data_IF_876552134524
#
_entry.id   IF_876552134524
#
_cell.length_a   1.000
_cell.length_b   1.000
_cell.length_c   1.000
_cell.angle_alpha   90.00
_cell.angle_beta   90.00
_cell.angle_gamma   90.00
#
_symmetry.space_group_name_H-M   'P 1'
#
loop_
_entity.id
_entity.type
_entity.pdbx_description
1 polymer ?
#
# COMPACT_ATOMS: atom_id res chain seq x y z
N UNK A 1 -30.17 42.61 -0.14
CA UNK A 1 -30.50 41.62 -1.26
C UNK A 1 -29.55 41.32 -2.54
N UNK A 2 -28.52 42.78 -3.02
CA UNK A 2 -27.72 42.90 -4.11
C UNK A 2 -26.21 41.73 -3.46
N UNK A 3 -25.96 41.52 -2.01
CA UNK A 3 -24.53 41.21 -1.61
C UNK A 3 -24.67 39.58 -1.70
N UNK A 4 -25.66 38.77 -1.51
CA UNK A 4 -25.81 37.68 -1.44
C UNK A 4 -25.80 37.04 -2.83
N UNK A 5 -26.12 37.85 -4.55
CA UNK A 5 -26.05 37.55 -5.54
C UNK A 5 -24.41 37.74 -5.28
N UNK A 6 -23.83 38.30 -5.43
CA UNK A 6 -22.58 38.82 -5.79
C UNK A 6 -21.52 37.70 -4.99
N UNK A 7 -21.90 37.03 -3.47
CA UNK A 7 -21.07 35.99 -3.13
C UNK A 7 -21.71 34.71 -4.17
N UNK A 8 -22.80 34.17 -4.23
CA UNK A 8 -22.92 33.00 -5.15
C UNK A 8 -23.08 33.09 -6.43
N UNK A 9 -22.28 33.82 -7.12
CA UNK A 9 -21.71 34.29 -8.06
C UNK A 9 -20.01 33.96 -8.41
N UNK A 10 -19.86 34.46 -7.69
CA UNK A 10 -18.14 34.46 -7.14
C UNK A 10 -17.99 32.86 -6.58
N UNK A 11 -18.91 32.28 -5.80
CA UNK A 11 -18.74 30.57 -5.31
C UNK A 11 -18.66 29.85 -6.48
N UNK A 12 -20.20 30.38 -7.54
CA UNK A 12 -19.96 29.22 -8.53
C UNK A 12 -18.48 30.08 -9.70
N UNK A 13 -18.26 30.73 -10.02
CA UNK A 13 -17.10 30.60 -10.73
C UNK A 13 -16.08 30.06 -10.00
N UNK A 14 -15.33 30.21 -8.74
CA UNK A 14 -14.61 29.23 -8.04
C UNK A 14 -14.68 27.71 -8.46
N UNK A 15 -15.75 27.32 -8.27
CA UNK A 15 -16.28 26.00 -8.42
C UNK A 15 -15.93 25.35 -9.63
N UNK A 16 -15.82 26.27 -10.80
CA UNK A 16 -15.84 26.32 -12.01
C UNK A 16 -14.39 26.37 -12.63
N UNK A 17 -13.44 27.21 -12.41
CA UNK A 17 -12.26 27.21 -11.94
C UNK A 17 -11.51 26.03 -11.43
N UNK A 18 -11.79 25.87 -10.32
CA UNK A 18 -11.03 24.56 -9.51
C UNK A 18 -11.71 23.32 -10.16
N UNK A 19 -12.40 23.13 -10.45
CA UNK A 19 -12.74 21.80 -11.45
C UNK A 19 -11.35 21.47 -12.68
N UNK A 20 -11.26 23.28 -13.34
CA UNK A 20 -10.22 23.25 -14.42
C UNK A 20 -8.96 22.84 -14.48
N UNK A 21 -8.73 23.39 -13.31
CA UNK A 21 -7.51 22.80 -11.98
C UNK A 21 -7.13 21.73 -12.10
N UNK A 22 -8.14 21.09 -11.50
CA UNK A 22 -8.02 19.88 -11.41
C UNK A 22 -8.17 18.43 -12.49
N UNK A 23 -8.90 19.61 -13.62
CA UNK A 23 -8.47 18.74 -14.87
C UNK A 23 -7.01 18.53 -15.61
N UNK A 24 -6.15 19.52 -15.30
CA UNK A 24 -4.86 19.75 -15.42
C UNK A 24 -3.94 19.07 -14.67
N UNK A 25 -4.07 19.07 -13.31
CA UNK A 25 -3.41 18.12 -12.40
C UNK A 25 -3.35 16.93 -12.61
N UNK A 26 -4.50 16.19 -13.02
CA UNK A 26 -4.71 14.62 -13.30
C UNK A 26 -3.89 14.54 -14.67
N UNK A 27 -3.36 14.83 -15.34
CA UNK A 27 -2.63 14.71 -16.48
C UNK A 27 -1.68 13.79 -16.04
N UNK A 28 -1.47 12.91 -16.88
CA UNK A 28 -0.43 12.14 -16.99
C UNK A 28 1.12 12.76 -16.73
N UNK A 29 2.37 12.67 -15.82
CA UNK A 29 3.17 12.96 -15.92
C UNK A 29 4.17 12.83 -17.23
N UNK A 30 4.60 13.29 -17.64
CA UNK A 30 5.93 13.31 -18.91
C UNK A 30 6.78 12.31 -18.36
N UNK A 31 6.68 10.85 -19.04
CA UNK A 31 7.81 9.54 -18.78
C UNK A 31 9.10 10.16 -18.47
N UNK A 32 9.40 11.45 -19.05
CA UNK A 32 10.89 11.81 -19.28
C UNK A 32 11.76 12.08 -17.69
N UNK A 33 11.04 12.79 -17.12
CA UNK A 33 10.83 13.36 -15.85
C UNK A 33 10.32 12.45 -15.02
N UNK A 34 10.14 11.25 -15.29
CA UNK A 34 9.75 9.84 -14.03
C UNK A 34 10.68 9.24 -13.49
N UNK A 35 11.39 9.06 -12.73
CA UNK A 35 12.63 8.07 -12.55
C UNK A 35 12.05 7.08 -11.24
N UNK A 36 12.97 6.25 -11.59
CA UNK A 36 12.89 4.49 -10.97
C UNK A 36 14.28 4.32 -9.95
N UNK A 37 13.58 3.94 -9.11
CA UNK A 37 14.70 4.07 -7.69
C UNK A 37 14.21 2.17 -7.32
N UNK A 38 15.35 1.35 -7.08
CA UNK A 38 15.12 0.39 -6.25
C UNK A 38 14.46 0.02 -5.12
N UNK A 39 13.42 -0.60 -4.56
CA UNK A 39 13.08 -0.71 -3.59
C UNK A 39 13.21 -2.17 -2.77
N UNK A 40 13.25 -3.62 -3.61
CA UNK A 40 13.56 -4.60 -2.68
C UNK A 40 14.11 -5.66 -3.58
N UNK A 41 15.25 -6.68 -3.37
CA UNK A 41 15.75 -7.45 -3.81
C UNK A 41 14.62 -8.94 -3.72
N UNK A 42 13.62 -9.33 -4.77
CA UNK A 42 13.05 -10.66 -4.06
C UNK A 42 13.93 -12.17 -3.63
N UNK A 43 13.50 -13.09 -3.56
CA UNK A 43 14.70 -14.30 -3.04
C UNK A 43 15.57 -14.96 -4.52
N UNK A 44 14.89 -14.34 -5.92
CA UNK A 44 15.56 -14.98 -6.92
C UNK A 44 16.30 -14.38 -7.64
N UNK A 45 16.55 -12.90 -7.02
CA UNK A 45 17.89 -12.31 -6.69
C UNK A 45 16.96 -10.79 -7.56
N UNK A 46 15.95 -10.52 -8.44
CA UNK A 46 15.35 -9.78 -9.23
C UNK A 46 15.37 -8.80 -7.97
N UNK A 47 15.68 -7.31 -8.94
CA UNK A 47 15.44 -5.84 -7.85
C UNK A 47 14.21 -5.72 -8.33
N UNK A 48 13.48 -5.33 -7.67
CA UNK A 48 12.29 -4.80 -7.81
C UNK A 48 11.96 -3.25 -7.60
N UNK A 49 11.91 -2.43 -8.88
CA UNK A 49 12.16 -1.27 -9.05
C UNK A 49 10.37 -0.62 -8.94
N UNK A 50 10.32 1.08 -8.40
CA UNK A 50 9.82 1.56 -7.92
C UNK A 50 9.56 2.90 -9.34
N UNK A 51 8.27 3.41 -9.87
CA UNK A 51 8.05 4.46 -10.52
C UNK A 51 7.69 5.71 -9.72
N UNK A 52 8.79 6.87 -9.45
CA UNK A 52 8.57 8.00 -8.77
C UNK A 52 8.45 9.32 -9.11
N UNK A 53 8.17 10.51 -9.23
CA UNK A 53 8.72 11.67 -9.79
C UNK A 53 9.22 12.79 -8.39
N UNK A 54 10.35 13.47 -8.63
CA UNK A 54 10.91 13.98 -7.69
C UNK A 54 9.81 15.14 -6.82
N UNK A 55 10.56 16.24 -5.93
CA UNK A 55 9.52 16.56 -5.18
C UNK A 55 9.50 18.05 -6.21
N UNK A 56 10.57 18.34 -6.53
CA UNK A 56 10.62 19.84 -7.34
C UNK A 56 9.71 19.69 -8.81
N UNK A 57 9.58 18.38 -9.14
CA UNK A 57 8.66 18.40 -10.21
C UNK A 57 7.24 18.61 -10.01
N UNK A 58 6.72 18.27 -8.78
CA UNK A 58 5.59 18.33 -8.62
C UNK A 58 4.86 19.55 -7.96
N UNK A 59 6.44 20.43 -7.49
CA UNK A 59 6.38 21.73 -7.16
C UNK A 59 5.97 22.56 -8.60
N UNK A 60 6.73 22.34 -9.80
CA UNK A 60 6.85 23.17 -10.94
C UNK A 60 5.28 22.68 -11.48
N UNK A 61 4.81 21.30 -11.42
CA UNK A 61 3.55 21.13 -11.96
C UNK A 61 2.29 22.25 -11.11
N UNK A 62 2.66 22.10 -10.13
CA UNK A 62 1.59 23.21 -8.65
C UNK A 62 1.70 24.84 -9.24
N UNK A 63 2.88 24.97 -9.81
CA UNK A 63 3.50 26.34 -9.79
C UNK A 63 2.55 26.98 -11.52
N UNK A 64 2.69 25.49 -12.18
CA UNK A 64 1.71 25.84 -13.76
C UNK A 64 0.56 25.57 -13.39
N UNK A 65 -0.13 24.69 -13.36
CA UNK A 65 -1.35 24.50 -13.04
C UNK A 65 -2.37 25.27 -12.01
N UNK A 66 -2.11 25.81 -11.08
CA UNK A 66 -2.36 25.80 -9.67
C UNK A 66 -1.91 26.96 -9.25
N UNK A 67 -1.39 28.23 -9.71
CA UNK A 67 -0.63 29.35 -9.47
C UNK A 67 -0.89 29.80 -7.72
N UNK A 68 -1.74 29.63 -7.27
CA UNK A 68 -1.97 30.18 -6.01
C UNK A 68 -1.76 28.84 -4.76
N UNK A 69 -1.88 27.85 -5.31
CA UNK A 69 -1.25 26.87 -4.04
C UNK A 69 -0.76 27.29 -3.24
N UNK A 70 -1.22 26.49 -1.99
CA UNK A 70 -0.15 27.07 -0.51
C UNK A 70 0.47 25.48 -0.30
N UNK A 71 1.25 25.61 0.63
CA UNK A 71 2.22 24.77 1.32
C UNK A 71 2.38 25.16 2.67
N UNK A 72 1.65 24.02 3.43
CA UNK A 72 1.99 24.23 5.14
C UNK A 72 2.17 22.78 5.86
N UNK A 73 3.26 23.19 6.26
CA UNK A 73 3.94 21.52 7.47
C UNK A 73 3.16 21.90 8.84
N UNK A 74 2.56 21.00 9.28
CA UNK A 74 1.06 20.77 10.36
C UNK A 74 1.59 19.68 11.11
N UNK A 75 2.39 18.96 11.35
CA UNK A 75 2.69 18.59 12.16
C UNK A 75 3.67 17.34 11.89
N UNK A 76 5.29 17.61 12.45
CA UNK A 76 6.58 16.90 13.02
C UNK A 76 6.57 16.08 13.96
N UNK A 77 6.32 14.51 13.86
CA UNK A 77 6.38 13.84 15.03
C UNK A 77 7.74 12.82 15.03
N UNK A 78 8.59 12.35 15.95
CA UNK A 78 9.05 11.29 15.88
C UNK A 78 9.06 10.26 16.52
N UNK A 79 8.60 8.53 15.81
CA UNK A 79 7.92 8.07 16.82
C UNK A 79 9.09 6.24 16.04
N UNK A 80 9.60 6.75 17.56
CA UNK A 80 11.47 5.83 17.28
C UNK A 80 12.48 6.43 16.37
N UNK A 81 12.98 5.66 15.52
CA UNK A 81 13.60 5.96 14.56
C UNK A 81 13.27 6.30 13.19
N UNK A 82 11.69 6.81 13.34
CA UNK A 82 11.18 7.39 12.17
C UNK A 82 10.55 8.91 12.52
N UNK A 83 11.04 9.41 11.82
CA UNK A 83 10.22 10.96 11.72
C UNK A 83 9.04 10.96 10.57
N UNK A 84 7.86 11.04 11.05
CA UNK A 84 6.73 11.55 10.74
C UNK A 84 6.57 12.80 10.46
N UNK A 85 6.11 13.32 9.23
CA UNK A 85 6.27 14.93 8.80
C UNK A 85 4.03 14.59 8.47
N UNK A 86 2.99 15.71 8.39
CA UNK A 86 2.26 15.78 7.84
C UNK A 86 2.10 17.44 7.15
N UNK A 87 1.90 17.06 5.95
CA UNK A 87 2.33 18.46 4.92
C UNK A 87 0.40 18.91 4.26
N UNK A 88 -0.18 19.67 4.32
CA UNK A 88 -1.03 20.69 3.77
C UNK A 88 -0.75 20.99 2.71
N UNK A 89 -1.81 21.05 1.22
CA UNK A 89 -1.85 21.46 0.31
C UNK A 89 -2.89 21.83 -0.01
N UNK A 90 -3.49 23.43 -0.36
CA UNK A 90 -4.44 23.91 -0.22
C UNK A 90 -4.41 24.75 -1.70
N UNK A 91 -5.82 24.62 -3.09
CA UNK A 91 -5.87 24.71 -3.71
C UNK A 91 -7.06 25.23 -3.85
N UNK A 92 -7.51 26.73 -4.31
CA UNK A 92 -8.46 27.50 -4.32
C UNK A 92 -9.57 27.18 -3.07
N UNK A 93 -9.34 27.35 -2.05
CA UNK A 93 -9.96 26.66 -0.42
C UNK A 93 -9.96 25.30 -0.57
N UNK A 94 -9.32 24.76 -1.06
CA UNK A 94 -9.39 23.11 -0.72
C UNK A 94 -8.24 22.43 -0.58
N UNK A 95 -7.89 22.13 0.90
CA UNK A 95 -6.95 21.55 1.50
C UNK A 95 -6.88 19.96 1.35
N UNK A 96 -5.75 19.49 1.18
CA UNK A 96 -5.70 17.66 1.35
C UNK A 96 -4.37 17.82 1.92
N UNK A 97 -3.73 16.84 2.65
CA UNK A 97 -2.85 16.51 3.55
C UNK A 97 -1.89 15.11 2.86
N UNK A 98 -0.80 15.09 3.38
CA UNK A 98 -0.31 14.06 2.98
C UNK A 98 0.77 13.71 4.07
N UNK A 99 1.11 12.70 4.57
CA UNK A 99 2.21 12.39 5.90
C UNK A 99 2.87 11.08 5.01
N UNK A 100 4.45 11.78 5.02
CA UNK A 100 5.71 11.45 4.43
C UNK A 100 6.42 10.94 5.57
N UNK A 101 7.30 10.19 5.40
CA UNK A 101 8.00 8.98 6.52
C UNK A 101 10.09 9.27 5.95
N UNK A 102 10.72 9.64 7.03
CA UNK A 102 12.32 8.99 7.01
C UNK A 102 12.93 8.48 8.36
N UNK A 103 14.28 8.66 8.26
CA UNK A 103 14.83 8.14 9.37
C UNK A 103 14.75 9.83 10.07
N UNK A 104 14.83 9.26 11.29
CA UNK A 104 14.97 10.21 12.52
C UNK A 104 15.97 10.95 13.07
N UNK A 105 17.13 9.85 13.12
CA UNK A 105 18.48 10.42 13.44
C UNK A 105 19.77 10.96 11.84
N UNK A 106 18.63 11.66 10.88
CA UNK A 106 19.17 12.09 10.04
C UNK A 106 18.81 13.46 9.79
N UNK A 107 19.47 14.09 9.16
CA UNK A 107 18.73 15.44 8.36
C UNK A 107 18.39 15.64 7.24
N UNK A 108 19.08 14.05 6.05
CA UNK A 108 18.25 13.86 5.08
C UNK A 108 16.83 12.90 5.25
N UNK A 109 16.60 12.51 6.22
CA UNK A 109 15.73 11.88 6.76
C UNK A 109 14.39 12.65 7.13
N UNK A 110 15.21 13.88 8.19
CA UNK A 110 13.54 14.91 7.85
C UNK A 110 13.61 15.33 6.61
N UNK A 111 14.39 15.59 6.05
CA UNK A 111 14.20 16.49 4.36
C UNK A 111 12.70 15.72 3.44
N UNK A 112 13.73 14.27 3.62
CA UNK A 112 12.97 13.43 2.73
C UNK A 112 11.44 13.14 3.26
N UNK A 113 11.20 13.16 4.25
CA UNK A 113 9.83 12.87 5.15
C UNK A 113 8.87 14.09 4.95
N UNK A 114 9.71 15.55 4.86
CA UNK A 114 8.55 16.30 4.15
C UNK A 114 8.47 16.54 2.84
N UNK A 115 9.15 15.88 1.87
CA UNK A 115 9.16 16.03 0.34
C UNK A 115 8.46 14.75 0.22
N UNK A 116 7.88 13.86 0.79
CA UNK A 116 7.08 12.11 0.61
C UNK A 116 5.91 12.99 1.29
N UNK A 117 5.69 13.85 2.26
CA UNK A 117 4.16 14.13 2.80
C UNK A 117 3.64 15.54 1.44
N UNK A 118 4.41 16.11 0.79
CA UNK A 118 4.50 16.76 0.06
C UNK A 118 3.72 16.20 -1.40
N UNK A 119 4.15 14.96 -1.94
CA UNK A 119 4.16 14.27 -2.94
C UNK A 119 2.46 13.40 -2.50
N UNK A 120 2.75 13.44 -1.42
CA UNK A 120 1.25 11.90 -1.32
C UNK A 120 0.10 13.43 -0.59
N UNK A 121 -0.04 14.43 -0.78
CA UNK A 121 -0.11 15.49 -0.63
C UNK A 121 -1.25 15.95 -1.75
N UNK A 122 -0.32 16.12 -3.12
CA UNK A 122 0.07 16.46 -4.15
C UNK A 122 -1.16 15.45 -4.88
N UNK A 123 -0.62 14.14 -4.95
CA UNK A 123 -1.40 13.11 -5.47
C UNK A 123 -2.91 12.74 -5.44
N UNK A 124 -3.74 13.34 -4.04
CA UNK A 124 -5.10 13.64 -3.79
C UNK A 124 -5.79 14.37 -4.57
N UNK A 125 -4.59 15.49 -5.03
CA UNK A 125 -5.32 16.51 -6.07
C UNK A 125 -5.17 15.97 -7.54
N UNK A 126 -4.32 14.89 -7.98
CA UNK A 126 -4.54 14.24 -9.43
C UNK A 126 -2.90 13.76 -9.70
N UNK A 127 -1.99 14.76 -9.42
CA UNK A 127 -0.60 14.77 -9.79
C UNK A 127 0.36 13.10 -10.01
N UNK A 128 0.35 12.80 -10.69
CA UNK A 128 1.09 11.53 -10.96
C UNK A 128 0.64 10.59 -10.21
N UNK A 129 -0.66 10.23 -9.99
CA UNK A 129 -1.88 9.67 -9.58
C UNK A 129 -1.54 7.89 -10.13
N UNK A 130 -1.37 8.11 -11.58
CA UNK A 130 -1.07 7.10 -12.08
C UNK A 130 -0.12 6.25 -11.75
N UNK A 131 0.92 7.00 -11.52
CA UNK A 131 2.24 6.11 -10.87
C UNK A 131 1.83 5.07 -9.70
N UNK A 132 1.35 5.39 -8.52
CA UNK A 132 0.28 5.02 -7.81
C UNK A 132 -0.73 3.89 -7.94
N UNK A 133 -1.25 4.12 -9.05
CA UNK A 133 -2.03 2.97 -9.57
C UNK A 133 -1.32 1.37 -10.49
N UNK A 134 -0.41 2.30 -11.00
CA UNK A 134 0.45 1.35 -11.74
C UNK A 134 1.26 0.54 -10.43
N UNK A 135 1.91 1.33 -9.33
CA UNK A 135 2.44 0.27 -8.12
C UNK A 135 1.68 -0.24 -7.35
N UNK A 136 -0.05 -0.11 -7.19
CA UNK A 136 -0.94 -0.63 -6.53
C UNK A 136 -0.82 -2.31 -7.12
N UNK A 137 -1.40 -2.30 -8.77
CA UNK A 137 -1.59 -2.87 -9.47
C UNK A 137 -0.52 -4.04 -9.46
N UNK A 138 0.83 -3.47 -9.85
CA UNK A 138 1.92 -4.32 -9.66
C UNK A 138 2.33 -4.80 -8.32
N UNK A 139 1.55 -4.94 -7.14
CA UNK A 139 1.80 -5.43 -6.27
C UNK A 139 0.46 -6.51 -6.49
N UNK A 140 -0.47 -5.89 -6.59
CA UNK A 140 -1.82 -6.93 -6.64
C UNK A 140 -1.69 -7.92 -7.51
N UNK A 141 -0.99 -7.77 -8.89
CA UNK A 141 -0.64 -8.61 -9.95
C UNK A 141 0.66 -9.23 -10.03
N UNK A 142 1.61 -8.97 -8.69
CA UNK A 142 2.58 -9.84 -8.40
C UNK A 142 1.94 -11.16 -8.19
N UNK A 143 1.61 -12.60 -8.86
CA UNK A 143 1.43 -13.58 -8.48
C UNK A 143 2.03 -14.07 -7.54
N UNK A 144 1.25 -14.68 -6.13
CA UNK A 144 2.27 -15.06 -5.05
C UNK A 144 2.80 -16.52 -6.14
N UNK A 145 3.81 -16.03 -6.32
CA UNK A 145 4.35 -17.06 -7.22
C UNK A 145 4.62 -18.27 -6.71
N UNK A 146 4.04 -19.11 -7.47
CA UNK A 146 3.97 -20.66 -7.12
C UNK A 146 5.34 -20.90 -7.37
N UNK A 147 6.75 -19.98 -7.62
CA UNK A 147 7.62 -20.76 -8.14
C UNK A 147 9.04 -19.67 -6.83
N UNK A 148 8.81 -20.75 -6.09
CA UNK A 148 9.95 -21.04 -5.06
C UNK A 148 9.36 -22.11 -4.37
N UNK A 149 9.35 -23.25 -4.77
CA UNK A 149 9.13 -24.66 -3.83
C UNK A 149 10.46 -24.98 -3.20
N UNK A 150 10.64 -24.21 -1.72
CA UNK A 150 11.28 -24.82 -1.01
C UNK A 150 10.47 -25.51 -0.45
N UNK A 151 10.39 -26.60 -0.19
CA UNK A 151 9.99 -27.86 0.84
C UNK A 151 9.74 -27.53 1.46
N UNK A 152 8.92 -26.84 2.81
CA UNK A 152 8.67 -26.29 3.64
C UNK A 152 7.84 -25.16 3.86
N UNK A 153 7.65 -24.73 5.05
CA UNK A 153 6.70 -23.71 5.68
C UNK A 153 7.60 -22.24 5.61
N UNK A 154 7.19 -21.43 5.48
CA UNK A 154 7.60 -19.92 5.99
C UNK A 154 8.51 -20.02 7.51
N UNK A 155 10.04 -19.73 7.53
CA UNK A 155 10.63 -19.68 8.90
C UNK A 155 9.67 -18.90 10.03
N UNK A 156 8.69 -17.90 9.77
CA UNK A 156 8.27 -16.45 10.43
C UNK A 156 6.80 -17.18 10.01
N UNK A 157 6.04 -17.80 10.56
CA UNK A 157 4.62 -17.98 10.11
C UNK A 157 3.72 -16.98 10.31
N UNK A 158 4.49 -15.91 11.91
CA UNK A 158 3.22 -15.11 12.43
C UNK A 158 3.51 -13.64 11.78
N UNK A 159 2.15 -13.49 11.57
CA UNK A 159 2.27 -11.80 10.79
C UNK A 159 2.85 -10.78 11.54
N UNK A 160 3.99 -10.18 11.14
CA UNK A 160 4.93 -8.88 12.01
C UNK A 160 4.18 -7.99 12.00
N UNK A 161 2.92 -7.47 11.29
CA UNK A 161 1.89 -6.74 11.01
C UNK A 161 0.84 -6.30 11.13
N UNK A 162 -0.38 -5.62 11.30
CA UNK A 162 -1.70 -5.80 10.44
C UNK A 162 -1.96 -6.36 8.98
N UNK A 163 -0.71 -5.44 8.37
CA UNK A 163 -0.90 -5.34 7.18
C UNK A 163 -0.26 -6.42 6.11
N UNK A 164 0.15 -7.53 7.23
CA UNK A 164 0.94 -9.15 6.91
C UNK A 164 0.10 -10.03 7.57
N UNK A 165 -1.04 -10.03 8.29
CA UNK A 165 -1.81 -10.94 8.31
C UNK A 165 -3.05 -11.03 7.60
N UNK A 166 -3.19 -12.87 8.04
CA UNK A 166 -3.62 -13.22 7.11
C UNK A 166 -5.56 -12.56 6.57
N UNK A 167 -5.36 -12.89 5.40
CA UNK A 167 -6.79 -12.32 5.23
C UNK A 167 -7.97 -13.16 4.84
N UNK A 168 -9.13 -12.34 5.27
CA UNK A 168 -10.55 -12.69 5.33
C UNK A 168 -11.00 -13.65 4.19
N UNK A 169 -10.02 -13.59 3.07
CA UNK A 169 -10.39 -14.49 1.74
C UNK A 169 -9.48 -15.94 2.14
N UNK A 170 -8.52 -15.35 2.13
CA UNK A 170 -7.73 -16.92 2.89
C UNK A 170 -8.06 -17.57 4.11
N UNK A 171 -8.07 -16.92 4.87
CA UNK A 171 -9.16 -17.27 6.19
C UNK A 171 -9.93 -18.34 5.76
N UNK A 172 -10.84 -18.16 4.79
CA UNK A 172 -12.39 -18.57 3.87
C UNK A 172 -11.69 -19.58 3.21
N UNK A 173 -10.67 -19.47 2.45
CA UNK A 173 -10.45 -20.34 1.91
C UNK A 173 -9.85 -21.87 2.56
N UNK A 174 -9.19 -21.51 3.85
CA UNK A 174 -8.48 -22.77 4.87
C UNK A 174 -10.02 -23.23 5.55
N UNK A 175 -10.69 -22.61 5.67
CA UNK A 175 -11.67 -23.10 6.62
C UNK A 175 -12.72 -23.95 5.58
N UNK A 176 -13.08 -23.64 3.84
CA UNK A 176 -13.68 -24.12 3.07
C UNK A 176 -13.00 -25.32 3.22
N UNK A 177 -11.42 -25.59 2.58
CA UNK A 177 -10.60 -26.66 2.78
C UNK A 177 -10.78 -28.13 3.77
N UNK A 178 -10.66 -27.17 4.85
CA UNK A 178 -11.26 -27.80 6.42
C UNK A 178 -12.15 -28.70 6.58
N UNK A 179 -13.54 -27.90 5.56
CA UNK A 179 -14.91 -28.58 6.19
C UNK A 179 -14.96 -29.44 4.49
N UNK A 180 -14.08 -29.59 3.53
CA UNK A 180 -14.42 -30.00 2.35
C UNK A 180 -14.13 -31.60 2.79
N UNK A 181 -12.43 -31.62 3.35
CA UNK A 181 -11.99 -32.45 3.67
C UNK A 181 -11.45 -33.33 4.54
N UNK A 182 -12.68 -32.89 5.79
CA UNK A 182 -12.92 -33.22 6.85
C UNK A 182 -11.59 -32.85 7.94
N UNK A 183 -10.69 -31.81 7.58
CA UNK A 183 -9.19 -31.49 8.28
C UNK A 183 -9.43 -30.49 9.55
N UNK A 184 -9.00 -30.88 10.56
CA UNK A 184 -8.69 -30.14 11.87
C UNK A 184 -7.76 -28.94 11.50
N UNK A 185 -8.15 -27.96 10.64
CA UNK A 185 -7.07 -26.69 10.27
C UNK A 185 -6.64 -26.00 11.10
N UNK A 186 -7.07 -26.07 12.55
CA UNK A 186 -6.89 -25.13 13.30
C UNK A 186 -5.62 -25.86 13.99
N UNK A 187 -5.60 -27.19 14.88
CA UNK A 187 -4.85 -28.55 14.48
C UNK A 187 -3.91 -28.52 14.15
N UNK A 188 -4.26 -28.87 12.87
CA UNK A 188 -2.92 -28.69 11.85
C UNK A 188 -2.12 -27.90 11.92
N UNK A 189 -2.53 -26.91 11.98
CA UNK A 189 -1.36 -25.36 11.65
C UNK A 189 -0.98 -25.27 13.05
N UNK A 190 -1.34 -25.55 14.40
CA UNK A 190 -0.62 -25.55 15.17
C UNK A 190 0.54 -26.80 15.26
N UNK A 191 0.03 -27.69 14.80
CA UNK A 191 1.08 -28.64 14.58
C UNK A 191 2.37 -28.62 14.16
N UNK A 192 2.10 -28.11 12.80
CA UNK A 192 3.17 -27.33 11.47
C UNK A 192 3.98 -26.12 11.67
N UNK A 193 3.13 -24.66 12.47
CA UNK A 193 3.49 -24.09 12.29
C UNK A 193 3.68 -23.32 14.17
N UNK A 194 3.25 -23.95 14.85
CA UNK A 194 3.15 -23.62 16.44
C UNK A 194 2.51 -22.06 16.26
N UNK A 195 1.53 -21.61 15.95
CA UNK A 195 0.79 -20.97 15.74
C UNK A 195 -0.73 -21.25 15.67
N UNK A 196 -2.25 -19.80 15.49
CA UNK A 196 -3.30 -20.50 15.27
C UNK A 196 -3.83 -19.75 13.70
N UNK A 197 -4.69 -20.03 13.42
CA UNK A 197 -4.77 -19.98 11.79
C UNK A 197 -5.05 -18.36 11.43
N UNK A 198 -5.31 -17.66 12.75
CA UNK A 198 -5.25 -16.34 12.99
C UNK A 198 -4.35 -15.73 13.06
N UNK A 199 -3.48 -16.33 13.08
CA UNK A 199 -1.86 -15.71 13.33
C UNK A 199 -0.64 -15.36 12.22
N UNK A 200 -1.54 -16.15 11.73
CA UNK A 200 -0.39 -16.44 9.85
C UNK A 200 -0.35 -15.02 9.00
N UNK A 201 1.00 -15.10 8.76
CA UNK A 201 1.30 -14.07 7.64
C UNK A 201 0.47 -14.49 6.78
N UNK A 202 0.39 -13.60 5.52
CA UNK A 202 -0.55 -13.65 4.73
C UNK A 202 0.74 -14.72 3.53
N UNK A 203 1.91 -14.83 3.70
CA UNK A 203 2.65 -15.98 3.56
C UNK A 203 2.66 -17.21 3.82
N UNK A 204 2.90 -16.87 4.96
CA UNK A 204 2.21 -18.65 5.79
C UNK A 204 1.16 -18.99 5.40
N UNK A 205 -0.10 -18.57 5.30
CA UNK A 205 -1.33 -18.75 5.01
C UNK A 205 -1.41 -19.24 3.49
N UNK A 206 -0.84 -18.58 2.70
CA UNK A 206 -1.04 -19.44 1.29
C UNK A 206 0.00 -20.64 1.35
N UNK A 207 1.17 -20.85 2.07
CA UNK A 207 1.74 -22.27 2.34
C UNK A 207 1.37 -23.02 2.55
N UNK A 208 0.04 -22.48 3.57
CA UNK A 208 -0.97 -23.62 4.30
C UNK A 208 -2.12 -24.46 3.83
N UNK A 209 -2.62 -23.19 2.87
CA UNK A 209 -3.60 -23.76 1.81
C UNK A 209 -3.29 -24.49 0.33
N UNK A 210 -1.84 -24.23 0.36
CA UNK A 210 -1.04 -25.01 -0.57
C UNK A 210 -1.26 -26.52 -0.25
N UNK A 211 -0.41 -26.55 1.27
CA UNK A 211 -0.32 -27.84 2.25
C UNK A 211 -1.76 -28.56 2.09
N UNK A 212 -2.75 -27.91 2.99
CA UNK A 212 -4.03 -28.53 2.89
C UNK A 212 -4.74 -28.76 1.35
N UNK A 213 -4.60 -28.50 0.34
CA UNK A 213 -4.91 -28.80 -0.88
C UNK A 213 -3.92 -29.98 -1.28
N UNK A 214 -2.80 -30.41 -1.20
CA UNK A 214 -2.11 -31.50 -1.21
C UNK A 214 -2.44 -32.61 -0.17
N UNK A 215 -3.00 -32.08 0.75
CA UNK A 215 -3.24 -33.85 2.03
C UNK A 215 -4.99 -33.76 1.11
N UNK A 216 -5.51 -33.47 0.62
CA UNK A 216 -6.86 -33.34 0.14
C UNK A 216 -6.85 -34.38 -1.28
N UNK A 217 -5.54 -33.94 -1.93
CA UNK A 217 -5.28 -34.71 -3.63
C UNK A 217 -4.91 -35.92 -3.00
N UNK A 218 -3.82 -36.04 -2.07
CA UNK A 218 -3.17 -37.06 -1.95
C UNK A 218 -2.78 -37.59 -0.58
N UNK A 219 -4.45 -38.37 -0.10
CA UNK A 219 -4.36 -39.00 1.50
C UNK A 219 -3.23 -39.83 2.04
N UNK A 220 -2.36 -40.07 1.22
CA UNK A 220 -1.20 -41.19 2.20
C UNK A 220 0.07 -40.79 2.00
N UNK A 221 -0.28 -39.11 2.33
CA UNK A 221 1.35 -38.55 2.54
C UNK A 221 1.93 -38.78 3.63
N UNK A 222 3.50 -39.30 3.97
CA UNK A 222 4.24 -39.76 5.20
C UNK A 222 3.83 -39.32 6.47
N UNK A 223 2.77 -38.08 6.75
CA UNK A 223 2.17 -38.05 7.68
C UNK A 223 0.29 -37.59 7.58
N UNK A 224 -0.37 -38.74 8.21
CA UNK A 224 -1.92 -38.29 7.63
C UNK A 224 -2.11 -36.65 8.77
N UNK A 225 -3.54 -35.80 8.00
CA UNK A 225 -3.70 -34.89 8.68
C UNK A 225 -4.40 -35.44 9.83
N UNK A 226 -4.16 -34.37 10.61
CA UNK A 226 -5.30 -34.23 11.76
C UNK A 226 -7.02 -34.18 11.73
N UNK A 227 -7.48 -35.33 11.56
CA UNK A 227 -8.74 -35.26 10.79
C UNK A 227 -9.85 -34.72 12.84
N UNK A 228 -10.37 -34.07 12.41
CA UNK A 228 -12.02 -33.97 13.08
C UNK A 228 -12.27 -35.13 13.63
N UNK A 229 -12.17 -34.81 15.06
CA UNK A 229 -13.23 -36.00 16.08
C UNK A 229 -14.61 -35.95 15.80
N UNK A 230 -15.18 -36.86 15.86
CA UNK A 230 -16.77 -36.88 15.12
C UNK A 230 -17.49 -36.52 15.96
#
# INVERSE_FOLDING_TARGET
MRQNKTVEQANFDNILDFGTTLSKLRKNVDPELVRTRETRRDRNGNIQTVEYVEWHTVADILDESAPNWEHSVKDIRRIGDIMTVTVAITIDGVTREGIGTGIAQSETGIKKAEHDALKRAAVKFGIARELYKREFESIENEPVTADAVTEGFPADPIAASLSDLVTAKQLGMIRAIGRESGIDTEGECSLLLKCSVAELSKRAASSFIDHLQKAQKHPAAAMPPLRRAG
#
